data_IF_681008242978
#
_entry.id   IF_681008242978
#
_cell.length_a   1.000
_cell.length_b   1.000
_cell.length_c   1.000
_cell.angle_alpha   90.00
_cell.angle_beta   90.00
_cell.angle_gamma   90.00
#
_symmetry.space_group_name_H-M   'P 1'
#
loop_
_entity.id
_entity.type
_entity.pdbx_description
1 polymer ?
#
# COMPACT_ATOMS: atom_id res chain seq x y z
N UNK A 1 -5.73 -3.49 15.58
CA UNK A 1 -5.51 -1.91 16.71
C UNK A 1 -6.65 -1.23 15.57
N UNK A 2 -7.62 -0.21 16.18
CA UNK A 2 -8.46 0.53 15.75
C UNK A 2 -7.30 1.69 15.21
N UNK A 3 -8.00 3.06 14.41
CA UNK A 3 -7.19 4.42 13.75
C UNK A 3 -7.77 5.33 14.92
N UNK A 4 -6.99 5.98 16.10
CA UNK A 4 -7.36 7.36 16.68
C UNK A 4 -7.54 8.39 15.84
N UNK A 5 -8.80 9.43 16.43
CA UNK A 5 -8.82 10.65 15.32
C UNK A 5 -7.25 11.39 15.16
N UNK A 6 -6.76 11.38 15.92
CA UNK A 6 -4.82 11.49 15.75
C UNK A 6 -4.54 10.63 14.54
N UNK A 7 -4.38 9.77 14.73
CA UNK A 7 -3.91 8.59 13.76
C UNK A 7 -4.44 9.60 12.19
N UNK A 8 -5.89 9.27 12.28
CA UNK A 8 -6.57 9.70 10.75
C UNK A 8 -6.21 11.29 10.31
N UNK A 9 -5.88 11.86 11.35
CA UNK A 9 -5.55 13.06 11.26
C UNK A 9 -4.12 13.40 10.51
N UNK A 10 -3.32 12.55 10.80
CA UNK A 10 -1.72 12.28 10.75
C UNK A 10 -2.17 12.06 9.41
N UNK A 11 -2.49 10.70 9.59
CA UNK A 11 -2.63 10.06 7.52
C UNK A 11 -3.00 10.88 6.84
N UNK A 12 -3.87 11.79 7.11
CA UNK A 12 -4.25 12.43 5.90
C UNK A 12 -3.89 13.88 5.79
N UNK A 13 -3.03 14.18 6.46
CA UNK A 13 -1.82 14.84 6.39
C UNK A 13 -0.80 14.94 5.92
N UNK A 14 -0.10 13.63 6.29
CA UNK A 14 0.94 13.29 5.09
C UNK A 14 0.48 12.89 3.73
N UNK A 15 -0.62 12.29 3.57
CA UNK A 15 -1.31 11.90 2.37
C UNK A 15 -1.08 13.31 1.42
N UNK A 16 -2.00 14.56 2.28
CA UNK A 16 -1.78 15.66 1.42
C UNK A 16 -0.02 16.34 0.89
N UNK A 17 0.76 15.65 1.75
CA UNK A 17 1.78 16.20 1.41
C UNK A 17 2.57 15.11 -0.06
N UNK A 18 2.23 13.84 0.11
CA UNK A 18 2.74 13.34 -0.54
C UNK A 18 2.28 12.79 -1.91
N UNK A 19 0.43 13.22 -1.95
CA UNK A 19 -0.12 12.26 -3.18
C UNK A 19 0.49 12.80 -4.28
N UNK A 20 1.10 14.31 -4.69
CA UNK A 20 1.35 14.39 -6.16
C UNK A 20 3.04 13.41 -6.57
N UNK A 21 3.12 12.94 -5.53
CA UNK A 21 4.37 11.45 -5.70
C UNK A 21 3.71 10.66 -5.86
N UNK A 22 2.85 9.99 -5.50
CA UNK A 22 2.23 8.47 -5.89
C UNK A 22 2.45 8.29 -6.45
N UNK A 23 2.40 8.20 -7.63
CA UNK A 23 2.83 7.23 -9.03
C UNK A 23 4.24 6.54 -8.90
N UNK A 24 5.96 7.46 -8.12
CA UNK A 24 7.09 7.16 -8.56
C UNK A 24 6.73 6.51 -7.17
N UNK A 25 6.55 6.81 -5.58
CA UNK A 25 6.80 5.91 -4.81
C UNK A 25 5.69 4.74 -4.76
N UNK A 26 4.80 4.50 -5.44
CA UNK A 26 4.14 3.27 -6.24
C UNK A 26 5.17 2.41 -6.82
N UNK A 27 5.49 3.19 -7.60
CA UNK A 27 6.98 2.53 -8.97
C UNK A 27 7.75 2.07 -7.68
N UNK A 28 8.42 2.72 -7.01
CA UNK A 28 9.41 2.18 -6.34
C UNK A 28 9.24 1.40 -5.28
N UNK A 29 8.03 1.19 -4.32
CA UNK A 29 8.02 0.39 -3.43
C UNK A 29 7.52 -0.95 -4.19
N UNK A 30 6.76 -0.95 -5.19
CA UNK A 30 6.53 -2.43 -5.93
C UNK A 30 7.92 -2.49 -6.22
N UNK A 31 8.77 -1.84 -7.04
CA UNK A 31 9.96 -2.50 -7.35
C UNK A 31 10.70 -3.35 -6.42
N UNK A 32 10.70 -2.09 -5.48
CA UNK A 32 11.41 -2.58 -4.13
C UNK A 32 10.78 -4.36 -3.53
N UNK A 33 9.97 -4.48 -3.50
CA UNK A 33 9.11 -5.47 -2.72
C UNK A 33 9.17 -6.79 -3.68
N UNK A 34 9.14 -6.65 -5.21
CA UNK A 34 9.68 -7.73 -6.05
C UNK A 34 11.31 -7.91 -6.19
N UNK A 35 11.98 -7.17 -5.91
CA UNK A 35 13.46 -7.37 -5.82
C UNK A 35 14.01 -7.97 -4.21
N UNK A 36 13.69 -7.22 -2.90
CA UNK A 36 13.83 -7.52 -2.21
C UNK A 36 13.10 -8.90 -1.43
N UNK A 37 12.04 -9.22 -2.16
CA UNK A 37 10.95 -10.08 -1.28
C UNK A 37 10.88 -10.99 -3.05
N UNK A 38 11.64 -11.85 -3.16
CA UNK A 38 11.26 -12.74 -4.63
C UNK A 38 9.59 -13.31 -4.55
N UNK A 39 9.88 -13.95 -3.33
CA UNK A 39 8.29 -15.19 -3.39
C UNK A 39 7.49 -14.17 -3.95
N UNK A 40 7.35 -12.74 -4.16
CA UNK A 40 6.28 -11.95 -4.41
C UNK A 40 5.83 -12.02 -5.57
N UNK A 41 7.26 -12.32 -7.12
CA UNK A 41 6.81 -12.74 -8.05
C UNK A 41 6.05 -13.22 -8.59
N UNK A 42 5.64 -14.33 -8.11
CA UNK A 42 4.75 -15.12 -8.39
C UNK A 42 3.33 -14.74 -9.18
N UNK A 43 2.84 -13.57 -8.71
CA UNK A 43 1.54 -12.98 -8.47
C UNK A 43 1.35 -12.02 -9.59
N UNK A 44 2.95 -11.83 -10.36
CA UNK A 44 3.23 -11.02 -11.16
C UNK A 44 4.02 -11.75 -12.71
N UNK A 45 3.51 -13.01 -12.71
CA UNK A 45 4.81 -14.00 -13.58
C UNK A 45 3.89 -14.05 -15.14
N UNK A 46 2.66 -12.74 -15.33
CA UNK A 46 2.37 -13.18 -16.09
C UNK A 46 3.12 -11.28 -17.11
N UNK A 47 3.66 -11.05 -16.50
CA UNK A 47 4.29 -9.42 -16.84
C UNK A 47 5.38 -9.67 -17.66
N UNK A 48 6.06 -9.39 -18.98
CA UNK A 48 6.96 -9.31 -19.38
C UNK A 48 8.41 -8.94 -18.74
N UNK A 49 8.07 -7.84 -17.73
CA UNK A 49 9.57 -7.19 -17.54
C UNK A 49 8.85 -6.74 -15.66
N UNK A 50 9.27 -7.38 -14.82
CA UNK A 50 9.57 -7.20 -13.54
C UNK A 50 10.68 -6.33 -12.54
N UNK A 51 11.62 -5.71 -13.95
CA UNK A 51 12.69 -4.93 -13.04
C UNK A 51 12.36 -2.93 -12.66
N UNK A 52 12.57 -2.93 -11.46
CA UNK A 52 12.46 -1.66 -11.25
C UNK A 52 12.38 -0.78 -12.25
N UNK A 53 11.50 0.36 -12.33
CA UNK A 53 11.22 1.11 -13.71
C UNK A 53 10.55 0.38 -15.02
N UNK A 54 10.43 -0.87 -14.65
CA UNK A 54 9.49 -1.51 -15.90
C UNK A 54 8.03 -0.83 -16.26
N UNK A 55 7.84 -0.55 -17.42
CA UNK A 55 6.21 -0.04 -17.39
C UNK A 55 5.15 -1.26 -16.82
N UNK A 56 5.20 -2.45 -16.81
CA UNK A 56 4.51 -2.84 -15.82
C UNK A 56 4.51 -2.37 -14.57
N UNK A 57 5.63 -2.61 -13.89
CA UNK A 57 5.79 -2.00 -12.10
C UNK A 57 5.09 -0.61 -11.95
N UNK A 58 5.48 0.60 -12.94
CA UNK A 58 5.22 2.03 -13.25
C UNK A 58 3.63 1.91 -12.68
N UNK A 59 2.78 1.44 -13.98
CA UNK A 59 1.76 1.15 -14.28
C UNK A 59 0.69 0.40 -13.17
N UNK A 60 1.90 -0.53 -12.32
CA UNK A 60 0.87 -0.96 -11.39
C UNK A 60 1.25 -0.80 -10.24
N UNK A 61 1.88 0.17 -9.99
CA UNK A 61 2.17 0.64 -8.67
C UNK A 61 1.32 2.16 -8.61
N UNK A 62 1.32 2.78 -9.55
CA UNK A 62 -0.01 3.64 -9.75
C UNK A 62 -1.01 3.37 -8.84
N UNK A 63 -1.80 1.69 -9.35
CA UNK A 63 -3.31 1.17 -9.05
C UNK A 63 -3.46 1.03 -7.46
N UNK A 64 -1.92 0.89 -7.53
CA UNK A 64 -1.78 0.55 -5.56
C UNK A 64 -2.09 1.76 -4.85
N UNK A 65 -1.22 2.98 -4.99
CA UNK A 65 -1.40 3.81 -5.05
C UNK A 65 -2.40 4.60 -4.90
N UNK A 66 -3.53 4.84 -5.83
CA UNK A 66 -5.13 4.71 -6.42
C UNK A 66 -5.46 4.07 -5.27
N UNK A 67 -5.70 2.79 -4.85
CA UNK A 67 -6.18 1.81 -3.70
C UNK A 67 -6.04 2.85 -2.40
N UNK A 68 -4.58 2.95 -2.13
CA UNK A 68 -4.21 3.74 -0.89
C UNK A 68 -5.32 4.84 -0.96
N UNK A 69 -5.45 5.59 -2.25
CA UNK A 69 -6.21 7.14 -2.28
C UNK A 69 -7.65 6.73 -1.83
N UNK A 70 -7.68 5.93 -2.17
CA UNK A 70 -9.13 5.21 -1.68
C UNK A 70 -9.86 5.04 -0.01
N UNK A 71 -8.69 4.41 0.00
CA UNK A 71 -8.69 3.56 1.99
C UNK A 71 -8.59 5.12 2.67
N UNK A 72 -7.67 6.19 2.25
CA UNK A 72 -7.19 7.39 3.22
C UNK A 72 -8.78 8.06 3.07
N UNK A 73 -9.45 7.78 1.83
CA UNK A 73 -10.65 8.80 1.60
C UNK A 73 -12.08 7.92 2.50
N UNK A 74 -11.68 6.78 2.78
CA UNK A 74 -12.61 5.78 3.15
C UNK A 74 -11.69 5.67 4.63
N UNK A 75 -11.12 5.94 5.65
CA UNK A 75 -10.65 6.19 6.83
C UNK A 75 -10.99 5.86 7.77
N UNK A 76 -12.72 5.90 7.87
CA UNK A 76 -13.43 6.43 9.01
C UNK A 76 -14.30 4.28 8.85
N UNK A 77 -14.22 3.92 7.66
CA UNK A 77 -15.17 2.61 7.47
C UNK A 77 -14.06 2.02 6.20
N UNK A 78 -13.17 1.27 6.60
CA UNK A 78 -11.82 1.05 5.53
C UNK A 78 -12.63 -0.33 5.32
N UNK A 79 -13.31 -1.38 6.28
CA UNK A 79 -14.12 -2.45 5.52
C UNK A 79 -14.88 -2.54 4.89
N UNK A 80 -15.79 -1.52 4.60
CA UNK A 80 -16.42 -1.35 4.01
C UNK A 80 -16.20 -0.97 2.43
N UNK A 81 -15.37 0.49 2.74
CA UNK A 81 -14.79 0.73 1.93
C UNK A 81 -13.75 0.41 0.55
N UNK A 82 -12.96 -0.79 1.20
CA UNK A 82 -12.08 -1.39 0.59
C UNK A 82 -12.44 -2.77 0.11
N UNK A 83 -14.04 -3.17 0.45
CA UNK A 83 -14.89 -4.27 0.39
C UNK A 83 -14.59 -4.86 -1.60
N UNK A 84 -14.70 -3.89 -2.11
CA UNK A 84 -14.32 -4.89 -4.20
C UNK A 84 -13.01 -5.12 -3.90
N UNK A 85 -11.61 -4.53 -3.32
CA UNK A 85 -10.54 -4.92 -3.51
C UNK A 85 -10.52 -6.09 -2.75
N UNK A 86 -10.75 -6.25 -1.37
CA UNK A 86 -10.84 -7.13 -0.62
C UNK A 86 -11.03 -8.87 -1.88
N UNK A 87 -12.43 -8.89 -2.00
CA UNK A 87 -12.62 -10.12 -2.78
C UNK A 87 -11.95 -10.01 -4.46
N UNK A 88 -11.57 -9.01 -5.19
CA UNK A 88 -10.61 -8.87 -6.25
C UNK A 88 -8.89 -9.80 -5.10
N UNK A 89 -8.49 -9.49 -4.46
CA UNK A 89 -7.27 -10.05 -3.61
C UNK A 89 -7.41 -11.50 -3.25
N UNK A 90 -8.80 -11.45 -2.87
CA UNK A 90 -8.80 -13.13 -2.14
C UNK A 90 -9.69 -13.89 -3.52
N UNK A 91 -10.27 -13.90 -4.43
CA UNK A 91 -11.18 -14.67 -5.35
C UNK A 91 -10.30 -14.91 -6.53
N UNK A 92 -9.84 -13.66 -7.32
CA UNK A 92 -9.60 -13.40 -8.55
C UNK A 92 -7.80 -13.72 -8.37
N UNK A 93 -7.40 -12.78 -7.82
CA UNK A 93 -6.12 -12.93 -7.51
C UNK A 93 -5.04 -13.65 -6.87
N UNK A 94 -6.23 -14.39 -6.00
CA UNK A 94 -5.48 -15.34 -4.55
C UNK A 94 -4.46 -15.04 -4.09
N UNK A 95 -4.19 -13.57 -3.64
CA UNK A 95 -2.75 -13.63 -2.99
C UNK A 95 -2.84 -13.72 -1.73
N UNK A 96 -1.67 -14.62 -1.41
CA UNK A 96 -1.70 -14.84 0.42
C UNK A 96 -1.56 -13.57 1.45
N UNK A 97 -2.77 -13.22 2.06
CA UNK A 97 -2.45 -11.72 3.01
C UNK A 97 -1.34 -11.76 3.52
N UNK A 98 -0.04 -12.74 4.46
CA UNK A 98 -0.04 -12.80 4.31
C UNK A 98 1.66 -11.40 3.70
N UNK A 99 1.67 -11.53 2.16
CA UNK A 99 2.11 -10.31 1.30
C UNK A 99 1.69 -8.91 1.54
N UNK A 100 0.63 -8.84 2.44
CA UNK A 100 0.48 -7.30 2.37
C UNK A 100 1.21 -6.53 3.09
N UNK A 101 1.69 -6.96 4.56
CA UNK A 101 2.91 -6.27 5.02
C UNK A 101 4.05 -6.44 4.64
N UNK A 102 4.06 -6.65 3.66
CA UNK A 102 5.56 -6.79 2.63
C UNK A 102 5.29 -5.32 2.12
N UNK A 103 4.29 -5.65 1.17
CA UNK A 103 3.95 -4.09 0.25
C UNK A 103 3.48 -3.24 1.60
N UNK A 104 3.31 -2.85 2.51
CA UNK A 104 3.12 -1.97 3.24
C UNK A 104 4.65 -1.47 3.82
N UNK A 105 5.56 -2.63 4.03
CA UNK A 105 6.52 -1.87 4.87
C UNK A 105 7.48 -1.57 3.73
N UNK A 106 7.22 -1.68 2.26
CA UNK A 106 7.86 -1.27 1.10
C UNK A 106 7.72 0.11 0.84
N UNK A 107 6.43 0.35 0.66
CA UNK A 107 5.71 1.73 0.83
C UNK A 107 6.17 2.93 2.12
N UNK A 108 6.57 2.17 3.43
CA UNK A 108 7.15 2.52 4.17
C UNK A 108 8.68 3.37 4.27
N UNK A 109 9.29 2.50 3.14
CA UNK A 109 10.67 2.52 3.50
C UNK A 109 10.91 3.75 2.15
N UNK A 110 9.62 3.62 0.70
CA UNK A 110 9.97 4.75 0.14
C UNK A 110 9.13 5.94 0.52
N UNK A 111 8.93 6.25 1.60
CA UNK A 111 7.67 7.00 2.17
C UNK A 111 9.34 7.95 2.61
N UNK A 112 10.17 6.89 3.97
CA UNK A 112 11.22 7.46 4.44
C UNK A 112 12.15 8.02 3.12
N UNK A 113 12.64 7.26 2.56
CA UNK A 113 13.60 8.00 1.66
C UNK A 113 13.38 9.07 0.60
N UNK A 114 11.75 9.29 -0.24
CA UNK A 114 11.28 10.39 -0.85
C UNK A 114 11.42 11.29 0.40
N UNK A 115 10.17 11.36 1.55
CA UNK A 115 10.10 12.59 2.20
C UNK A 115 10.75 12.24 3.54
N UNK A 116 11.94 12.22 3.57
CA UNK A 116 12.36 12.15 5.43
C UNK A 116 12.07 13.26 6.18
N UNK A 117 11.80 14.50 5.58
CA UNK A 117 11.20 15.35 6.93
C UNK A 117 10.04 15.19 7.07
N UNK A 118 9.29 14.70 6.23
CA UNK A 118 7.59 14.82 6.61
C UNK A 118 6.96 13.30 7.42
N UNK A 119 8.27 12.82 6.90
CA UNK A 119 8.06 11.05 7.63
C UNK A 119 8.54 10.85 9.11
N UNK A 120 8.04 11.66 9.84
CA UNK A 120 8.72 11.74 11.42
C UNK A 120 7.85 10.66 11.94
N UNK A 121 8.64 10.00 13.51
CA UNK A 121 8.32 8.36 14.10
C UNK A 121 6.95 9.12 14.15
N UNK A 122 6.40 9.93 14.84
CA UNK A 122 4.53 10.02 14.72
C UNK A 122 4.15 9.69 13.39
N UNK A 123 4.64 10.51 12.46
CA UNK A 123 3.57 10.21 11.41
C UNK A 123 4.07 8.62 10.67
N UNK A 124 5.17 7.88 11.01
CA UNK A 124 5.40 6.60 10.80
C UNK A 124 4.51 5.72 11.73
N UNK A 125 4.05 5.88 12.79
CA UNK A 125 3.51 4.88 13.81
C UNK A 125 1.70 4.93 13.38
N UNK A 126 1.53 6.21 12.83
CA UNK A 126 0.03 6.72 12.56
C UNK A 126 0.01 5.22 10.82
N UNK A 127 1.02 5.89 9.87
CA UNK A 127 1.13 5.25 8.60
C UNK A 127 1.06 3.47 9.07
N UNK A 128 1.91 3.25 9.97
CA UNK A 128 1.79 1.63 10.17
C UNK A 128 0.81 1.11 10.17
N UNK A 129 0.19 1.67 11.95
CA UNK A 129 -1.20 1.47 12.23
C UNK A 129 -2.13 1.41 10.77
N UNK A 130 -2.07 2.59 10.11
CA UNK A 130 -3.11 2.69 8.81
C UNK A 130 -2.99 1.60 8.05
N UNK A 131 -1.38 1.13 7.56
CA UNK A 131 -1.39 -0.27 6.93
C UNK A 131 -1.51 -1.34 7.23
N UNK A 132 -1.30 -1.64 8.53
CA UNK A 132 -2.32 -2.69 9.21
C UNK A 132 -3.74 -2.78 9.46
N UNK A 133 -4.80 -1.68 9.13
CA UNK A 133 -5.83 -1.22 9.54
C UNK A 133 -6.05 -2.02 7.49
N UNK A 134 -5.56 -1.45 7.07
CA UNK A 134 -5.69 -1.30 5.28
C UNK A 134 -5.71 -2.85 5.27
N UNK A 135 -4.31 -3.73 5.02
CA UNK A 135 -4.51 -4.94 5.40
C UNK A 135 -5.28 -6.14 5.73
N UNK A 136 -5.78 -5.38 6.74
CA UNK A 136 -7.06 -6.28 7.56
C UNK A 136 -8.36 -6.24 7.20
N UNK A 137 -8.53 -5.04 6.50
CA UNK A 137 -9.60 -4.74 5.29
C UNK A 137 -9.81 -5.93 4.31
N UNK A 138 -8.67 -5.95 3.27
CA UNK A 138 -8.21 -6.25 2.47
C UNK A 138 -8.38 -7.92 2.64
N UNK A 139 -7.88 -8.48 3.66
CA UNK A 139 -8.05 -9.64 4.42
C UNK A 139 -9.57 -10.11 4.64
N UNK A 140 -9.98 -9.27 4.67
CA UNK A 140 -11.98 -9.44 4.64
C UNK A 140 -12.81 -10.50 4.15
N UNK A 141 -12.33 -10.99 2.73
CA UNK A 141 -13.17 -11.90 1.75
C UNK A 141 -12.34 -12.92 1.56
N UNK A 142 -11.43 -13.18 2.58
CA UNK A 142 -10.67 -14.25 2.91
C UNK A 142 -10.93 -16.08 3.38
N UNK A 143 -12.44 -15.62 4.40
CA UNK A 143 -12.87 -16.94 4.50
C UNK A 143 -14.29 -15.76 4.89
#
# INVERSE_FOLDING_TARGET
>A
MSLSDKDKTAVKALWGKISKSADVVGAEALGRMLVVYPQTKTYFAHWPDMSPGSEPVKAHGKKVMGGLTLAVSKIDDLKAGLLELSEQHAFTLRVDPANFKILSHCILVELATIFPKEFTPEAHLSYDKFFTAVALALAERYR
#
